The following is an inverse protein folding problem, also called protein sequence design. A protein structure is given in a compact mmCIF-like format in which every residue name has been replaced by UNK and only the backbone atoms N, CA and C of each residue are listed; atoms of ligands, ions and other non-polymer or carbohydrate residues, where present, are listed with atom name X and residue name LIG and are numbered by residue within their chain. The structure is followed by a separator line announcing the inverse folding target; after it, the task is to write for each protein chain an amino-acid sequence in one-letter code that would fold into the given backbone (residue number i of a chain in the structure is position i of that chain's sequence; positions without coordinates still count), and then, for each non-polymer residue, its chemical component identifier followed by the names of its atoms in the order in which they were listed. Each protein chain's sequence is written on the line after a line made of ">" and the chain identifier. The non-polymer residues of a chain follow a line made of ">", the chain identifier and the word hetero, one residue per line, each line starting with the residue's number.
data_IF_562393323144
#
_entry.id   IF_562393323144
#
_cell.length_a   1.000
_cell.length_b   1.000
_cell.length_c   1.000
_cell.angle_alpha   90.00
_cell.angle_beta   90.00
_cell.angle_gamma   90.00
#
_symmetry.space_group_name_H-M   'P 1'
#
loop_
_entity.id
_entity.type
_entity.pdbx_description
1 polymer ?
#
# COMPACT_ATOMS: atom_id res chain seq x y z
N UNK A 1 37.36 4.46 28.20
CA UNK A 1 37.37 2.93 27.79
C UNK A 1 36.18 2.26 27.74
N UNK A 2 35.39 2.82 28.19
CA UNK A 2 33.56 2.02 28.46
C UNK A 2 32.88 2.88 27.51
N UNK A 3 33.12 4.14 27.19
CA UNK A 3 32.05 5.09 26.81
C UNK A 3 32.22 4.78 25.07
N UNK A 4 33.27 4.23 24.33
CA UNK A 4 33.60 4.15 22.36
C UNK A 4 32.95 3.03 22.33
N UNK A 5 32.26 2.28 23.43
CA UNK A 5 32.11 0.50 22.80
C UNK A 5 29.96 1.08 22.54
N UNK A 6 29.47 1.81 23.67
CA UNK A 6 28.13 2.02 23.39
C UNK A 6 28.13 3.17 21.97
N UNK A 7 28.83 3.94 21.82
CA UNK A 7 28.54 4.41 19.97
C UNK A 7 28.87 3.88 19.32
N UNK A 8 29.58 2.48 19.57
CA UNK A 8 29.88 1.89 18.30
C UNK A 8 28.45 1.26 17.84
N UNK A 9 28.13 0.55 18.95
CA UNK A 9 26.84 0.07 18.95
C UNK A 9 25.87 0.12 18.40
N UNK A 10 25.92 1.60 18.34
CA UNK A 10 24.41 2.70 18.15
C UNK A 10 24.63 2.75 16.68
N UNK A 11 25.54 3.20 15.96
CA UNK A 11 26.50 3.24 14.63
C UNK A 11 25.93 1.74 13.92
N UNK A 12 26.06 0.63 14.56
CA UNK A 12 25.58 -0.77 13.71
C UNK A 12 24.25 -0.92 13.55
N UNK A 13 23.55 -0.61 15.13
CA UNK A 13 22.35 -0.40 14.77
C UNK A 13 21.07 0.36 13.23
N UNK A 14 21.76 1.72 13.11
CA UNK A 14 21.01 2.57 12.18
C UNK A 14 21.59 2.30 10.85
N UNK A 15 22.31 1.47 10.35
CA UNK A 15 23.16 0.88 8.96
C UNK A 15 22.02 -0.12 8.69
N UNK A 16 21.27 -0.90 9.70
CA UNK A 16 20.39 -2.24 8.94
C UNK A 16 18.75 -1.39 9.11
N UNK A 17 18.51 -0.24 9.04
CA UNK A 17 16.99 0.34 9.20
C UNK A 17 16.41 0.62 8.18
N UNK A 18 17.02 0.71 6.50
CA UNK A 18 16.21 1.07 5.58
C UNK A 18 15.39 -0.27 4.70
N UNK A 19 16.30 -1.08 4.63
CA UNK A 19 15.51 -2.64 4.06
C UNK A 19 14.31 -2.88 4.14
N UNK A 20 13.45 -2.48 5.14
CA UNK A 20 12.08 -3.30 6.01
C UNK A 20 10.91 -2.54 5.25
N UNK A 21 11.59 -1.44 5.51
CA UNK A 21 10.34 0.11 5.00
C UNK A 21 10.15 -0.24 3.13
N UNK A 22 10.92 -0.13 2.53
CA UNK A 22 10.90 -0.40 1.22
C UNK A 22 9.78 -1.79 0.80
N UNK A 23 10.42 -2.73 1.73
CA UNK A 23 9.52 -3.67 0.86
C UNK A 23 8.20 -4.49 1.46
N UNK A 24 8.01 -3.11 2.50
CA UNK A 24 6.28 -3.02 2.68
C UNK A 24 5.84 -2.54 1.72
N UNK A 25 6.24 -1.20 1.34
CA UNK A 25 5.10 -0.42 0.70
C UNK A 25 5.24 -1.14 -0.46
N UNK A 26 6.43 -1.71 -1.58
CA UNK A 26 6.34 -2.41 -2.32
C UNK A 26 5.58 -3.36 -2.28
N UNK A 27 5.23 -4.12 -1.23
CA UNK A 27 3.73 -5.78 -1.20
C UNK A 27 2.50 -5.05 -1.05
N UNK A 28 2.44 -3.68 -0.48
CA UNK A 28 1.06 -2.89 -0.64
C UNK A 28 0.94 -2.60 -1.97
N UNK A 29 1.31 -2.25 -2.73
CA UNK A 29 1.54 -1.61 -3.71
C UNK A 29 1.46 -3.12 -4.65
N UNK A 30 1.75 -4.42 -4.80
CA UNK A 30 1.31 -5.51 -5.57
C UNK A 30 0.09 -5.94 -5.02
N UNK A 31 -0.53 -6.18 -3.85
CA UNK A 31 -1.94 -6.08 -3.28
C UNK A 31 -2.69 -5.14 -3.83
N UNK A 32 -2.58 -4.28 -3.54
CA UNK A 32 -3.47 -3.38 -4.26
C UNK A 32 -3.94 -3.51 -6.06
N UNK A 33 -2.60 -3.65 -6.49
CA UNK A 33 -2.80 -3.86 -7.71
C UNK A 33 -3.31 -5.36 -8.25
N UNK A 34 -3.11 -6.37 -7.37
CA UNK A 34 -4.19 -7.81 -7.43
C UNK A 34 -5.76 -7.39 -6.77
N UNK A 35 -5.76 -6.95 -5.98
CA UNK A 35 -7.40 -6.34 -5.38
C UNK A 35 -7.83 -5.72 -6.98
N UNK A 36 -7.37 -4.31 -7.75
CA UNK A 36 -7.91 -3.64 -8.53
C UNK A 36 -7.66 -4.49 -9.89
N UNK A 37 -7.33 -5.72 -10.24
CA UNK A 37 -7.05 -6.36 -11.77
C UNK A 37 -8.27 -7.12 -11.46
N UNK A 38 -8.62 -7.72 -9.98
CA UNK A 38 -9.62 -8.74 -10.05
C UNK A 38 -10.61 -8.54 -9.50
N UNK A 39 -10.89 -6.91 -8.95
CA UNK A 39 -12.48 -6.84 -8.90
C UNK A 39 -12.77 -5.70 -9.84
N UNK A 40 -11.95 -4.34 -10.46
CA UNK A 40 -12.59 -3.48 -11.10
C UNK A 40 -12.53 -4.06 -12.68
N UNK A 41 -12.35 -4.70 -13.30
CA UNK A 41 -12.62 -5.24 -14.76
C UNK A 41 -13.48 -6.41 -15.12
N UNK A 42 -14.14 -6.94 -13.78
CA UNK A 42 -14.86 -7.78 -13.98
C UNK A 42 -16.25 -7.69 -14.54
N UNK A 43 -16.64 -6.15 -14.66
CA UNK A 43 -18.12 -5.88 -15.07
C UNK A 43 -17.78 -4.61 -16.59
N UNK A 44 -16.89 -4.11 -16.14
CA UNK A 44 -16.52 -3.51 -17.85
C UNK A 44 -15.36 -2.81 -17.01
N UNK A 45 -14.67 -2.31 -18.41
CA UNK A 45 -12.91 -1.46 -18.45
C UNK A 45 -12.97 -0.81 -17.07
N UNK A 46 -11.91 -1.29 -16.16
CA UNK A 46 -11.11 0.11 -15.30
C UNK A 46 -10.96 1.48 -15.58
N UNK A 47 -11.32 2.42 -15.19
CA UNK A 47 -11.43 3.78 -15.60
C UNK A 47 -9.78 3.61 -15.38
N UNK A 48 -9.24 4.99 -15.91
CA UNK A 48 -7.60 5.04 -15.52
C UNK A 48 -7.23 6.28 -14.23
N UNK A 49 -6.63 5.84 -13.66
CA UNK A 49 -6.54 6.33 -12.41
C UNK A 49 -6.71 7.88 -11.88
N UNK A 50 -6.00 8.36 -13.47
CA UNK A 50 -6.11 9.78 -13.44
C UNK A 50 -7.35 10.49 -13.88
N UNK A 51 -8.17 9.97 -14.38
CA UNK A 51 -9.82 9.91 -14.44
C UNK A 51 -10.53 10.99 -13.18
N UNK A 52 -9.89 10.51 -12.05
CA UNK A 52 -10.34 11.29 -10.61
C UNK A 52 -9.26 11.24 -9.55
N UNK A 53 -9.72 12.45 -9.11
CA UNK A 53 -8.58 13.18 -7.41
C UNK A 53 -9.12 11.75 -6.74
N UNK A 54 -8.12 12.15 -5.91
CA UNK A 54 -7.95 10.44 -4.53
C UNK A 54 -9.21 10.49 -3.97
N UNK A 55 -9.54 11.59 -3.75
CA UNK A 55 -10.78 12.10 -2.34
C UNK A 55 -12.21 11.62 -3.84
N UNK A 56 -12.52 11.31 -4.96
CA UNK A 56 -13.74 11.06 -5.71
C UNK A 56 -13.23 9.57 -5.96
N UNK A 57 -11.68 8.93 -5.62
CA UNK A 57 -11.60 7.24 -5.68
C UNK A 57 -12.42 6.81 -4.50
N UNK A 58 -12.10 7.15 -3.38
CA UNK A 58 -12.49 6.76 -2.10
C UNK A 58 -14.16 6.76 -2.05
N UNK A 59 -14.42 7.45 -2.52
CA UNK A 59 -16.40 7.60 -3.05
C UNK A 59 -16.75 6.61 -3.84
N UNK A 60 -16.01 6.46 -4.83
CA UNK A 60 -16.42 5.24 -5.53
C UNK A 60 -15.54 3.57 -5.31
N UNK A 61 -14.72 3.98 -4.21
CA UNK A 61 -14.38 2.90 -3.63
C UNK A 61 -15.10 2.21 -3.06
N UNK A 62 -15.73 3.20 -1.95
CA UNK A 62 -16.82 2.83 -1.18
C UNK A 62 -18.58 2.48 -1.70
N UNK A 63 -18.69 3.33 -2.62
CA UNK A 63 -19.57 2.32 -3.42
C UNK A 63 -19.48 1.24 -4.39
N UNK A 64 -18.00 0.69 -4.86
CA UNK A 64 -18.15 -0.42 -4.95
C UNK A 64 -17.51 -1.71 -4.00
N UNK A 65 -17.84 -1.22 -2.80
CA UNK A 65 -17.89 -2.23 -1.70
C UNK A 65 -18.83 -3.08 -1.97
N UNK A 66 -20.19 -2.22 -2.17
CA UNK A 66 -22.05 -2.18 -2.05
C UNK A 66 -21.79 -3.45 -3.85
N UNK A 67 -21.37 -2.95 -4.64
CA UNK A 67 -21.54 -3.01 -6.24
C UNK A 67 -20.74 -4.31 -6.68
N UNK A 68 -19.70 -4.23 -5.93
CA UNK A 68 -18.54 -5.84 -6.52
C UNK A 68 -18.11 -6.13 -5.41
N UNK A 69 -18.57 -6.20 -4.20
CA UNK A 69 -18.85 -6.86 -2.60
C UNK A 69 -17.12 -6.71 -2.90
N UNK A 70 -16.40 -5.95 -2.80
CA UNK A 70 -15.34 -5.03 -1.62
C UNK A 70 -15.00 -5.58 -0.40
N UNK A 71 -14.44 -6.67 0.27
CA UNK A 71 -14.16 -6.13 1.52
C UNK A 71 -13.94 -4.85 2.25
N UNK A 72 -14.02 -4.48 3.44
CA UNK A 72 -13.14 -3.26 3.56
C UNK A 72 -11.58 -3.52 3.49
N UNK A 73 -10.73 -4.70 4.26
CA UNK A 73 -9.00 -4.71 3.31
C UNK A 73 -9.00 -4.32 2.17
N UNK A 74 -9.94 -5.16 1.50
CA UNK A 74 -9.62 -5.01 -0.22
C UNK A 74 -10.02 -3.44 -0.24
N UNK A 75 -10.84 -2.54 -0.29
CA UNK A 75 -11.62 -1.43 0.00
C UNK A 75 -9.73 -0.23 0.37
N UNK A 76 -9.40 -0.84 1.44
CA UNK A 76 -7.74 0.54 2.09
C UNK A 76 -6.95 -0.21 0.68
N UNK A 77 -6.41 -1.44 -0.07
CA UNK A 77 -5.43 -1.37 -0.84
C UNK A 77 -5.53 -0.71 -1.73
N UNK A 78 -7.34 -0.37 -2.54
CA UNK A 78 -7.16 0.30 -3.92
C UNK A 78 -7.61 1.48 -3.62
#
# INVERSE_FOLDING_TARGET
>A
MRTTSLLSALALALALAPATLGAQDAAATADGARVWANNCTRCHNARPSQERTDAQWQTIVLHMRARANLTRADARLV
#
